data_IF_007937027196
#
_entry.id   IF_007937027196
#
_cell.length_a   1.000
_cell.length_b   1.000
_cell.length_c   1.000
_cell.angle_alpha   90.00
_cell.angle_beta   90.00
_cell.angle_gamma   90.00
#
_symmetry.space_group_name_H-M   'P 1'
#
loop_
_entity.id
_entity.type
_entity.pdbx_description
1 polymer ?
#
# COMPACT_ATOMS: atom_id res chain seq x y z
N UNK A 1 -19.50 -1.92 11.12
CA UNK A 1 -20.23 -2.54 9.98
C UNK A 1 -20.39 -4.46 9.92
N UNK A 2 -20.83 -4.78 11.24
CA UNK A 2 -21.00 -6.37 11.18
C UNK A 2 -22.02 -6.92 10.22
N UNK A 3 -23.33 -6.62 9.43
CA UNK A 3 -23.70 -6.62 8.63
C UNK A 3 -23.68 -6.34 7.51
N UNK A 4 -22.89 -5.83 6.96
CA UNK A 4 -22.66 -5.08 5.64
C UNK A 4 -23.07 -3.44 5.96
N UNK A 5 -22.83 -2.90 4.60
CA UNK A 5 -23.11 -1.30 4.22
C UNK A 5 -22.12 -1.15 3.19
N UNK A 6 -22.47 0.70 3.32
CA UNK A 6 -21.68 1.05 2.34
C UNK A 6 -20.69 2.49 2.89
N UNK A 7 -19.78 2.24 2.81
CA UNK A 7 -18.28 3.38 2.94
C UNK A 7 -18.48 3.94 1.69
N UNK A 8 -18.56 5.35 1.62
CA UNK A 8 -18.21 6.51 1.14
C UNK A 8 -16.87 6.93 1.01
N UNK A 9 -15.90 7.11 0.33
CA UNK A 9 -14.65 8.04 -0.10
C UNK A 9 -14.67 9.06 -0.60
N UNK A 10 -14.24 10.19 -0.09
CA UNK A 10 -14.22 11.77 -0.83
C UNK A 10 -12.96 12.11 -0.61
N UNK A 11 -12.34 13.09 -1.59
CA UNK A 11 -11.62 14.22 -1.53
C UNK A 11 -11.76 15.43 -2.09
N UNK A 12 -11.77 16.59 -1.09
CA UNK A 12 -12.03 17.85 -1.88
C UNK A 12 -11.13 18.77 -1.14
N UNK A 13 -10.74 20.25 -2.24
CA UNK A 13 -9.87 20.94 -1.36
C UNK A 13 -10.45 21.70 -0.96
N UNK A 14 -10.44 22.75 -0.06
CA UNK A 14 -10.69 23.64 1.10
C UNK A 14 -10.03 24.67 1.59
N UNK A 15 -10.47 26.08 0.84
CA UNK A 15 -9.81 26.84 2.03
C UNK A 15 -10.64 27.20 3.34
N UNK A 16 -10.34 27.66 3.99
CA UNK A 16 -10.64 28.09 5.58
C UNK A 16 -9.82 29.40 5.30
N UNK A 17 -10.37 30.46 6.18
CA UNK A 17 -10.62 31.74 5.44
C UNK A 17 -10.00 32.76 7.02
N UNK A 18 -10.82 31.69 7.73
CA UNK A 18 -10.51 32.45 9.35
C UNK A 18 -10.19 31.23 10.22
N UNK A 19 -9.48 30.94 11.34
CA UNK A 19 -9.21 30.48 12.40
C UNK A 19 -10.31 29.89 13.05
N UNK A 20 -10.76 28.49 12.75
CA UNK A 20 -11.90 28.08 13.44
C UNK A 20 -11.16 26.98 15.03
N UNK A 21 -11.24 27.45 15.59
CA UNK A 21 -10.86 26.38 17.06
C UNK A 21 -10.14 25.75 16.41
N UNK A 22 -9.65 24.68 16.00
CA UNK A 22 -8.84 23.80 15.66
C UNK A 22 -8.32 23.55 14.34
N UNK A 23 -8.64 24.08 13.67
CA UNK A 23 -7.91 24.90 11.85
C UNK A 23 -7.33 26.24 12.18
N UNK A 24 -6.52 26.51 11.47
CA UNK A 24 -5.38 27.63 11.24
C UNK A 24 -6.04 27.72 10.01
N UNK A 25 -6.09 29.06 9.65
CA UNK A 25 -6.42 29.56 8.15
C UNK A 25 -5.50 29.16 7.22
N UNK A 26 -6.16 28.25 6.13
CA UNK A 26 -4.94 28.43 4.66
C UNK A 26 -5.58 27.15 4.00
N UNK A 27 -5.17 26.70 3.06
CA UNK A 27 -5.45 25.70 2.05
C UNK A 27 -5.71 24.23 2.70
N UNK A 28 -6.47 23.74 2.53
CA UNK A 28 -6.62 21.76 2.82
C UNK A 28 -7.31 21.11 2.20
N UNK A 29 -6.52 19.65 1.99
CA UNK A 29 -7.19 18.62 1.22
C UNK A 29 -8.17 18.21 2.24
N UNK A 30 -9.09 18.19 2.22
CA UNK A 30 -10.17 17.24 2.88
C UNK A 30 -10.83 15.82 2.61
N UNK A 31 -10.15 14.66 3.54
CA UNK A 31 -10.57 13.35 2.90
C UNK A 31 -11.80 13.43 3.92
N UNK A 32 -12.98 12.50 3.40
CA UNK A 32 -14.15 12.19 3.64
C UNK A 32 -14.37 10.68 3.85
N UNK A 33 -14.62 10.04 4.87
CA UNK A 33 -14.77 8.48 4.91
C UNK A 33 -16.39 8.69 6.02
N UNK A 34 -17.58 8.24 5.19
CA UNK A 34 -18.63 8.22 5.16
C UNK A 34 -19.52 6.56 5.59
N UNK A 35 -19.37 6.34 6.85
CA UNK A 35 -20.28 4.64 6.49
C UNK A 35 -21.70 5.23 7.21
N UNK A 36 -22.34 3.72 6.67
CA UNK A 36 -23.99 3.55 7.17
C UNK A 36 -24.00 2.52 8.25
N UNK A 37 -23.07 2.67 9.51
CA UNK A 37 -23.11 1.88 10.56
C UNK A 37 -23.77 2.21 11.69
N UNK A 38 -23.11 1.76 12.78
CA UNK A 38 -24.48 2.54 14.05
C UNK A 38 -24.68 3.47 14.37
N UNK A 39 -23.44 3.90 13.61
CA UNK A 39 -22.85 4.96 14.59
C UNK A 39 -22.58 5.07 15.78
N UNK A 40 -22.24 6.35 16.28
CA UNK A 40 -21.47 6.50 17.82
C UNK A 40 -22.05 7.74 18.72
N UNK A 41 -22.27 7.17 19.89
CA UNK A 41 -23.08 7.91 20.79
C UNK A 41 -22.22 9.31 21.00
N UNK A 42 -23.29 9.97 21.14
CA UNK A 42 -22.54 11.89 22.03
C UNK A 42 -21.80 11.78 22.60
N UNK A 43 -22.10 10.92 23.77
CA UNK A 43 -21.45 10.85 24.97
C UNK A 43 -20.03 10.05 24.80
N UNK A 44 -19.68 9.77 24.22
CA UNK A 44 -18.46 9.19 23.67
C UNK A 44 -17.37 9.71 22.81
N UNK A 45 -18.02 10.49 21.53
CA UNK A 45 -17.16 11.03 20.62
C UNK A 45 -16.34 11.66 21.02
N UNK A 46 -15.74 12.86 22.13
CA UNK A 46 -15.22 13.09 22.32
C UNK A 46 -13.68 12.31 23.14
N UNK A 47 -14.19 11.10 23.39
CA UNK A 47 -12.99 10.06 24.01
C UNK A 47 -12.61 8.85 22.81
N UNK A 48 -12.92 9.11 21.54
CA UNK A 48 -12.52 7.73 20.66
C UNK A 48 -11.25 8.15 20.30
N UNK A 49 -11.00 9.77 20.66
CA UNK A 49 -9.32 9.81 20.25
C UNK A 49 -8.41 9.64 21.50
N UNK A 50 -9.17 9.21 22.33
CA UNK A 50 -8.15 8.83 23.86
C UNK A 50 -7.70 7.86 23.41
N UNK A 51 -6.05 7.30 23.88
CA UNK A 51 -5.61 6.11 23.93
C UNK A 51 -5.84 4.61 24.65
N UNK A 52 -5.86 3.84 24.17
CA UNK A 52 -6.71 2.58 24.87
C UNK A 52 -7.79 2.78 24.90
N UNK A 53 -8.78 3.71 24.28
CA UNK A 53 -10.07 3.81 24.46
C UNK A 53 -10.84 2.81 23.38
N UNK A 54 -11.93 2.28 23.36
CA UNK A 54 -12.44 1.01 22.74
C UNK A 54 -13.69 0.40 22.89
N UNK A 55 -14.76 0.49 22.08
CA UNK A 55 -16.35 0.08 22.06
C UNK A 55 -15.93 -1.57 21.74
N UNK A 56 -14.74 -1.69 21.18
CA UNK A 56 -14.66 -3.60 20.35
C UNK A 56 -14.14 -4.63 21.28
N UNK A 57 -14.57 -5.59 21.96
CA UNK A 57 -14.34 -6.57 22.98
C UNK A 57 -12.94 -6.69 22.45
N UNK A 58 -11.88 -7.18 21.27
CA UNK A 58 -10.59 -7.15 20.89
C UNK A 58 -9.97 -6.27 20.67
N UNK A 59 -10.37 -4.84 20.98
CA UNK A 59 -9.72 -4.02 20.30
C UNK A 59 -8.69 -3.09 21.00
N UNK A 60 -7.53 -2.70 20.59
CA UNK A 60 -6.62 -1.72 21.72
C UNK A 60 -6.71 -1.05 21.76
N UNK A 61 -7.63 0.26 21.18
CA UNK A 61 -8.13 1.15 21.16
C UNK A 61 -6.69 2.48 21.35
N UNK A 62 -6.12 1.86 20.05
CA UNK A 62 -4.94 2.87 19.76
C UNK A 62 -4.76 3.26 18.26
N UNK A 63 -5.90 2.61 17.50
CA UNK A 63 -5.69 2.99 16.01
C UNK A 63 -6.44 4.51 16.02
N UNK A 64 -7.41 5.15 16.26
CA UNK A 64 -8.06 6.19 16.10
C UNK A 64 -6.83 7.47 16.71
N UNK A 65 -6.58 6.84 18.28
CA UNK A 65 -5.54 7.80 18.73
C UNK A 65 -4.15 8.14 18.11
N UNK A 66 -3.67 7.12 17.61
CA UNK A 66 -2.61 7.11 16.98
C UNK A 66 -3.07 7.86 14.96
N UNK A 67 -4.14 7.80 14.90
CA UNK A 67 -4.57 8.14 13.33
C UNK A 67 -4.27 9.54 13.81
N UNK A 68 -4.65 10.11 14.35
CA UNK A 68 -5.30 11.67 15.50
C UNK A 68 -4.04 12.30 15.26
N UNK A 69 -2.69 11.40 16.38
CA UNK A 69 -1.67 11.70 16.71
C UNK A 69 -0.69 12.42 15.34
N UNK A 70 -0.92 11.52 14.08
CA UNK A 70 -0.15 11.47 12.95
C UNK A 70 -0.47 12.45 12.42
N UNK A 71 -1.76 12.72 12.08
CA UNK A 71 -2.75 13.86 11.87
C UNK A 71 -2.17 15.49 11.87
N UNK A 72 -2.30 15.35 13.16
CA UNK A 72 -1.69 16.90 14.31
C UNK A 72 -0.55 16.96 14.33
N UNK A 73 0.47 16.10 13.55
CA UNK A 73 1.74 16.37 13.38
C UNK A 73 1.71 16.98 12.44
N UNK A 74 1.38 16.60 10.98
CA UNK A 74 1.30 17.19 9.77
C UNK A 74 0.08 18.70 9.73
N UNK A 75 0.27 19.35 11.19
CA UNK A 75 -1.09 20.58 11.22
C UNK A 75 -2.21 20.60 10.38
N UNK A 76 -2.54 18.57 10.40
CA UNK A 76 -4.10 18.87 10.39
C UNK A 76 -4.90 18.35 11.42
N UNK A 77 -6.35 17.88 11.25
CA UNK A 77 -7.06 18.07 12.00
C UNK A 77 -8.11 16.55 11.52
N UNK A 78 -8.72 16.03 12.65
CA UNK A 78 -10.16 14.71 12.63
C UNK A 78 -10.91 14.98 12.89
N UNK A 79 -12.16 15.65 12.45
CA UNK A 79 -13.35 15.76 13.06
C UNK A 79 -14.74 14.79 12.43
N UNK A 80 -15.31 14.51 13.95
CA UNK A 80 -16.26 12.99 13.44
C UNK A 80 -17.69 13.82 13.95
N UNK A 81 -18.58 13.39 12.97
CA UNK A 81 -19.83 14.05 12.89
C UNK A 81 -20.65 12.31 12.64
N UNK A 82 -21.19 12.09 14.39
CA UNK A 82 -21.90 10.52 14.22
C UNK A 82 -23.43 10.69 14.69
N UNK A 83 -24.47 10.37 14.05
CA UNK A 83 -25.56 9.38 14.83
C UNK A 83 -26.01 8.04 14.76
N UNK A 84 -26.50 7.77 16.28
CA UNK A 84 -27.02 6.63 16.28
C UNK A 84 -27.62 6.26 15.27
N UNK A 85 -27.38 4.65 14.41
CA UNK A 85 -28.12 4.25 13.73
C UNK A 85 -28.10 4.84 11.95
N UNK A 86 -27.54 5.82 12.05
CA UNK A 86 -27.43 6.77 10.54
C UNK A 86 -25.91 6.45 10.22
N UNK A 87 -24.83 6.35 11.17
CA UNK A 87 -23.66 6.34 10.51
C UNK A 87 -22.59 7.31 11.01
N UNK A 88 -21.15 6.81 10.34
CA UNK A 88 -20.25 8.00 11.30
C UNK A 88 -19.73 8.68 9.89
N UNK A 89 -19.35 10.25 9.59
CA UNK A 89 -18.95 10.78 9.05
C UNK A 89 -17.17 11.07 9.46
N UNK A 90 -16.57 11.00 9.13
CA UNK A 90 -14.77 11.36 9.48
C UNK A 90 -14.14 12.00 8.48
N UNK A 91 -14.19 13.86 9.03
CA UNK A 91 -13.16 14.59 7.85
C UNK A 91 -11.70 14.46 8.21
N UNK A 92 -11.56 14.15 7.62
CA UNK A 92 -9.52 14.37 7.98
C UNK A 92 -8.92 15.60 7.33
N UNK A 93 -8.42 16.82 7.69
CA UNK A 93 -8.05 18.04 7.05
C UNK A 93 -6.15 17.41 7.43
N UNK A 94 -6.56 17.70 5.90
CA UNK A 94 -4.74 17.71 5.96
C UNK A 94 -3.98 19.34 5.24
N UNK A 95 -3.70 20.19 5.20
CA UNK A 95 -2.87 21.27 4.56
C UNK A 95 -2.56 20.97 3.10
N UNK A 96 -3.26 21.77 2.36
CA UNK A 96 -2.50 21.38 1.00
C UNK A 96 -1.06 22.33 0.71
N UNK A 97 -0.36 21.46 0.48
CA UNK A 97 1.10 21.87 0.12
C UNK A 97 0.94 22.98 -0.90
N UNK A 98 1.93 24.25 -1.28
CA UNK A 98 1.88 24.70 -1.89
C UNK A 98 2.63 25.07 -2.97
N UNK A 99 3.53 23.76 -3.02
CA UNK A 99 4.35 22.90 -4.41
C UNK A 99 3.80 23.00 -5.62
N UNK A 100 3.81 23.46 -6.46
CA UNK A 100 3.24 23.34 -7.96
C UNK A 100 2.38 21.99 -8.27
N UNK A 101 1.59 21.91 -8.45
CA UNK A 101 1.17 20.42 -8.73
C UNK A 101 1.99 19.73 -9.10
N UNK A 102 1.69 18.71 -8.94
CA UNK A 102 2.74 17.62 -9.59
C UNK A 102 1.83 17.56 -11.32
N UNK A 103 2.94 17.78 -11.80
CA UNK A 103 1.82 18.08 -13.43
C UNK A 103 0.98 16.41 -13.29
N UNK A 104 -0.18 16.88 -13.69
CA UNK A 104 -1.40 15.81 -13.77
C UNK A 104 -0.91 14.94 -14.60
N UNK A 105 -0.73 13.10 -14.22
CA UNK A 105 0.08 12.16 -14.87
C UNK A 105 -0.64 12.47 -16.13
N UNK A 106 -0.27 12.62 -17.50
CA UNK A 106 -0.74 12.54 -18.61
C UNK A 106 -0.94 11.08 -18.86
N UNK A 107 -2.46 10.58 -19.06
CA UNK A 107 -2.61 9.28 -19.63
C UNK A 107 -1.66 8.43 -20.29
N UNK A 108 -0.56 7.98 -19.39
CA UNK A 108 0.24 7.25 -20.26
C UNK A 108 0.05 7.35 -21.78
N UNK A 109 0.52 7.85 -23.16
CA UNK A 109 1.40 7.25 -24.27
C UNK A 109 0.72 5.56 -24.12
N UNK A 110 0.28 5.13 -24.77
CA UNK A 110 0.42 3.40 -25.08
C UNK A 110 1.99 3.15 -24.62
N UNK A 111 2.39 3.31 -23.68
CA UNK A 111 3.68 2.43 -22.91
C UNK A 111 4.19 1.18 -23.63
N UNK A 112 5.50 1.58 -24.35
CA UNK A 112 6.16 0.41 -24.90
C UNK A 112 6.15 -0.77 -23.95
N UNK A 113 5.54 -1.88 -24.74
CA UNK A 113 5.43 -3.42 -23.54
C UNK A 113 6.96 -3.65 -23.21
N UNK A 114 7.46 -2.76 -22.12
CA UNK A 114 8.52 -3.51 -21.52
C UNK A 114 8.68 -4.81 -20.97
N UNK A 115 7.87 -5.88 -21.54
CA UNK A 115 7.42 -7.20 -21.13
C UNK A 115 6.92 -7.87 -19.78
N UNK A 116 6.86 -8.78 -19.07
CA UNK A 116 6.13 -9.22 -17.95
C UNK A 116 7.05 -9.23 -16.63
N UNK A 117 6.58 -8.61 -15.62
CA UNK A 117 6.68 -8.84 -14.29
C UNK A 117 6.22 -9.76 -13.55
N UNK A 118 6.61 -11.14 -12.71
CA UNK A 118 5.78 -11.10 -11.98
C UNK A 118 5.60 -10.72 -10.67
N UNK A 119 4.15 -10.51 -9.62
CA UNK A 119 4.61 -10.29 -8.56
C UNK A 119 3.87 -11.46 -7.30
N UNK A 120 4.99 -11.61 -6.17
CA UNK A 120 4.17 -12.77 -5.02
C UNK A 120 4.31 -12.36 -4.12
N UNK A 121 2.73 -12.84 -3.41
CA UNK A 121 2.79 -11.73 -1.92
C UNK A 121 1.46 -12.38 -1.80
N UNK A 122 1.31 -13.02 -0.40
CA UNK A 122 0.13 -13.37 -0.20
C UNK A 122 -1.22 -12.49 0.00
N UNK A 123 -0.93 -11.25 0.77
CA UNK A 123 -2.07 -10.06 0.37
C UNK A 123 -2.29 -9.88 -1.00
N UNK A 124 -3.49 -9.61 -1.14
CA UNK A 124 -4.31 -9.49 -2.18
C UNK A 124 -3.90 -8.03 -2.46
N UNK A 125 -4.22 -6.63 -1.60
CA UNK A 125 -4.03 -5.21 -1.57
C UNK A 125 -2.52 -4.91 -2.05
N UNK A 126 -1.47 -5.66 -1.37
CA UNK A 126 0.23 -5.46 -1.23
C UNK A 126 0.21 -6.42 -2.99
N UNK A 127 -0.62 -6.92 -4.14
CA UNK A 127 -0.54 -7.54 -5.40
C UNK A 127 -0.90 -6.48 -6.05
N UNK A 128 -2.17 -5.61 -6.02
CA UNK A 128 -2.94 -4.86 -6.74
C UNK A 128 -2.16 -3.26 -6.60
N UNK A 129 -1.22 -2.92 -5.39
CA UNK A 129 -0.28 -1.95 -5.51
C UNK A 129 0.29 -2.08 -6.12
N UNK A 130 1.57 -3.12 -6.05
CA UNK A 130 2.37 -3.25 -6.46
C UNK A 130 2.22 -3.30 -8.18
N UNK A 131 1.05 -4.17 -8.63
CA UNK A 131 0.61 -4.52 -10.02
C UNK A 131 0.20 -3.19 -10.90
N UNK A 132 -0.67 -2.28 -10.18
CA UNK A 132 -0.91 -0.87 -10.46
C UNK A 132 0.19 -0.34 -10.52
N UNK A 133 1.15 0.13 -9.97
CA UNK A 133 2.68 0.78 -9.90
C UNK A 133 3.42 0.20 -11.50
N UNK A 134 3.37 -1.19 -11.19
CA UNK A 134 3.95 -1.45 -12.44
C UNK A 134 3.28 -1.70 -14.07
N UNK A 135 1.89 -1.65 -13.89
CA UNK A 135 1.36 -1.19 -15.14
C UNK A 135 1.26 0.43 -15.25
N UNK A 136 1.79 1.04 -14.58
CA UNK A 136 1.71 2.39 -15.23
C UNK A 136 2.99 3.01 -15.36
N UNK A 137 3.72 1.86 -15.38
CA UNK A 137 5.79 1.55 -15.27
C UNK A 137 5.65 0.84 -17.26
N UNK A 138 4.18 0.67 -17.61
CA UNK A 138 4.53 0.03 -19.31
C UNK A 138 4.63 -1.51 -19.12
N UNK A 139 4.91 -2.50 -18.06
CA UNK A 139 4.84 -3.56 -17.36
C UNK A 139 3.91 -3.93 -17.41
N UNK A 140 3.40 -5.60 -18.01
CA UNK A 140 2.69 -6.42 -17.88
C UNK A 140 2.78 -6.93 -16.80
N UNK A 141 1.84 -7.58 -15.88
CA UNK A 141 1.75 -7.98 -14.44
C UNK A 141 1.16 -8.90 -14.14
N UNK A 142 1.90 -10.31 -13.47
CA UNK A 142 1.21 -11.44 -13.67
C UNK A 142 1.20 -11.78 -11.74
N UNK A 143 0.57 -12.59 -10.87
CA UNK A 143 0.52 -12.46 -9.69
C UNK A 143 0.45 -14.26 -9.31
N UNK A 144 1.03 -14.06 -7.94
CA UNK A 144 1.26 -15.51 -7.87
C UNK A 144 0.86 -14.94 -5.53
N UNK A 145 0.60 -16.46 -5.41
CA UNK A 145 0.18 -16.13 -3.99
C UNK A 145 1.32 -16.58 -2.92
N UNK A 146 1.92 -17.87 -3.30
CA UNK A 146 3.17 -18.43 -3.32
C UNK A 146 4.69 -18.81 -3.80
N UNK A 147 5.94 -19.07 -3.55
CA UNK A 147 6.97 -19.69 -4.05
C UNK A 147 6.18 -20.75 -5.45
N UNK A 148 5.87 -21.56 -4.72
CA UNK A 148 5.36 -22.67 -5.68
C UNK A 148 4.16 -22.55 -6.98
N UNK A 149 3.46 -21.39 -7.61
CA UNK A 149 2.49 -20.96 -8.19
C UNK A 149 4.22 -19.99 -8.82
N UNK A 150 5.04 -19.29 -8.33
CA UNK A 150 5.83 -18.77 -9.07
C UNK A 150 6.61 -19.79 -9.85
N UNK A 151 7.41 -21.08 -9.44
CA UNK A 151 8.13 -21.45 -10.08
C UNK A 151 7.31 -22.49 -11.32
N UNK A 152 6.35 -22.79 -10.66
CA UNK A 152 5.36 -23.93 -11.85
C UNK A 152 4.43 -22.43 -12.94
N UNK A 153 4.51 -21.48 -12.61
CA UNK A 153 4.22 -19.97 -14.37
C UNK A 153 5.84 -19.95 -14.54
N UNK A 154 6.83 -20.19 -13.98
CA UNK A 154 7.78 -19.96 -14.65
C UNK A 154 8.28 -21.03 -15.23
N UNK A 155 8.20 -22.11 -14.96
CA UNK A 155 7.70 -23.32 -15.96
C UNK A 155 7.13 -23.39 -17.45
N UNK A 156 6.07 -23.03 -17.02
CA UNK A 156 5.28 -23.38 -18.36
C UNK A 156 5.62 -22.10 -19.12
N UNK A 157 6.15 -21.05 -18.59
CA UNK A 157 6.24 -19.76 -19.48
C UNK A 157 8.00 -20.26 -20.14
N UNK A 158 8.73 -20.81 -19.99
CA UNK A 158 10.03 -21.72 -21.14
C UNK A 158 9.78 -22.17 -22.12
N UNK A 159 8.58 -22.17 -22.60
CA UNK A 159 7.57 -22.97 -23.89
C UNK A 159 6.88 -21.48 -24.83
N UNK A 160 6.99 -20.03 -23.73
CA UNK A 160 6.34 -19.03 -25.19
C UNK A 160 7.30 -17.98 -25.07
N UNK A 161 7.22 -17.51 -26.08
CA UNK A 161 7.90 -16.42 -26.15
C UNK A 161 8.14 -15.32 -25.01
N UNK A 162 6.83 -15.00 -24.44
CA UNK A 162 6.74 -14.05 -23.49
C UNK A 162 7.37 -14.20 -21.99
N UNK A 163 8.83 -14.26 -21.93
CA UNK A 163 9.12 -14.43 -20.99
C UNK A 163 9.51 -13.57 -19.62
N UNK A 164 9.12 -14.05 -18.59
CA UNK A 164 9.57 -12.86 -17.59
C UNK A 164 10.43 -12.10 -17.62
N UNK A 165 10.44 -10.82 -17.37
CA UNK A 165 11.47 -9.97 -16.96
C UNK A 165 12.10 -9.80 -15.72
N UNK A 166 11.26 -9.82 -14.42
CA UNK A 166 11.75 -10.09 -13.47
C UNK A 166 10.53 -10.61 -12.72
N UNK A 167 10.98 -11.12 -11.06
CA UNK A 167 9.87 -11.52 -10.29
C UNK A 167 10.15 -10.64 -8.81
N UNK A 168 9.21 -9.98 -8.69
CA UNK A 168 9.16 -9.90 -6.71
C UNK A 168 8.56 -10.51 -6.14
N UNK A 169 9.08 -10.81 -4.54
CA UNK A 169 8.79 -11.80 -3.86
C UNK A 169 8.89 -11.07 -2.64
N UNK A 170 7.40 -11.57 -2.05
CA UNK A 170 7.73 -11.37 -0.69
C UNK A 170 8.03 -12.56 0.12
N UNK A 171 9.43 -12.01 0.86
CA UNK A 171 10.00 -12.76 1.56
C UNK A 171 9.08 -13.78 2.73
N UNK A 172 8.66 -13.54 3.25
CA UNK A 172 7.91 -14.46 4.31
C UNK A 172 6.19 -14.84 3.75
N UNK A 173 5.91 -15.82 3.71
CA UNK A 173 4.51 -16.42 3.42
C UNK A 173 3.96 -16.90 4.44
N UNK A 174 3.11 -16.74 5.46
CA UNK A 174 2.59 -17.64 6.48
C UNK A 174 2.36 -18.68 5.95
N UNK A 175 2.86 -20.11 6.21
CA UNK A 175 2.03 -21.50 5.53
C UNK A 175 2.21 -21.72 4.71
N UNK A 176 3.22 -21.07 3.96
CA UNK A 176 4.00 -21.94 2.29
C UNK A 176 4.60 -21.19 2.08
N UNK A 177 5.45 -21.56 0.89
CA UNK A 177 6.55 -21.07 0.23
C UNK A 177 6.89 -19.64 0.36
N UNK A 178 7.51 -19.18 1.08
CA UNK A 178 8.28 -17.47 0.38
C UNK A 178 9.09 -17.34 -0.15
N UNK A 179 9.74 -16.10 -0.28
CA UNK A 179 10.72 -15.65 -0.97
C UNK A 179 12.23 -16.68 -1.18
N UNK A 180 12.69 -17.04 0.11
CA UNK A 180 13.73 -17.05 0.42
C UNK A 180 14.26 -18.68 0.06
N UNK A 181 12.75 -19.45 0.31
CA UNK A 181 12.72 -20.94 -0.37
C UNK A 181 12.65 -20.56 -1.91
N UNK A 182 11.82 -20.02 -2.33
CA UNK A 182 11.32 -19.62 -3.88
C UNK A 182 12.85 -19.62 -5.01
N UNK A 183 13.48 -18.45 -4.07
CA UNK A 183 14.74 -17.88 -4.55
C UNK A 183 15.93 -18.95 -4.80
N UNK A 184 15.63 -19.77 -4.18
CA UNK A 184 17.11 -20.94 -3.60
C UNK A 184 16.43 -22.24 -4.88
N UNK A 185 14.92 -22.67 -4.99
CA UNK A 185 14.61 -23.26 -5.73
C UNK A 185 15.26 -22.69 -7.62
N UNK A 186 14.51 -21.49 -7.79
CA UNK A 186 14.78 -20.59 -8.83
C UNK A 186 16.03 -20.64 -9.19
N UNK A 187 16.99 -20.65 -8.60
CA UNK A 187 18.55 -20.90 -8.70
C UNK A 187 19.29 -22.27 -9.30
N UNK A 188 18.93 -23.13 -8.24
CA UNK A 188 18.68 -24.50 -8.42
C UNK A 188 18.58 -25.01 -10.13
N UNK A 189 17.39 -24.49 -10.67
CA UNK A 189 17.20 -24.37 -12.08
C UNK A 189 17.61 -23.80 -12.90
N UNK A 190 18.76 -23.19 -12.81
CA UNK A 190 19.89 -22.04 -13.85
C UNK A 190 18.79 -21.37 -14.10
N UNK A 191 18.01 -20.74 -13.60
CA UNK A 191 17.38 -19.40 -13.90
C UNK A 191 18.15 -18.08 -13.44
N UNK A 192 18.27 -17.18 -14.30
CA UNK A 192 19.04 -16.19 -14.22
C UNK A 192 18.19 -14.55 -14.13
N UNK A 193 16.75 -15.55 -14.16
CA UNK A 193 15.67 -14.19 -14.23
C UNK A 193 16.20 -13.10 -13.04
N UNK A 194 16.32 -11.54 -13.28
CA UNK A 194 16.05 -10.39 -12.04
C UNK A 194 15.25 -11.42 -10.76
N UNK A 195 15.51 -11.41 -9.67
CA UNK A 195 14.69 -11.45 -8.96
C UNK A 195 14.79 -10.42 -7.60
N UNK A 196 13.80 -9.58 -7.40
CA UNK A 196 13.40 -8.75 -6.21
C UNK A 196 12.71 -9.15 -4.91
N UNK A 197 13.26 -9.02 -3.41
CA UNK A 197 13.03 -9.44 -2.34
C UNK A 197 11.92 -8.46 -2.06
N UNK A 198 11.11 -8.30 -1.24
CA UNK A 198 10.23 -7.55 -0.70
C UNK A 198 10.01 -7.64 0.85
N UNK A 199 10.15 -7.28 1.90
CA UNK A 199 9.71 -7.51 3.23
C UNK A 199 9.67 -5.91 3.86
N UNK A 200 8.55 -6.08 4.92
CA UNK A 200 8.50 -5.20 5.84
C UNK A 200 9.68 -5.05 7.51
N UNK A 201 10.55 -5.95 6.84
CA UNK A 201 11.53 -6.65 8.24
C UNK A 201 12.47 -5.98 7.88
N UNK A 202 12.77 -4.93 8.05
CA UNK A 202 14.17 -4.35 7.49
C UNK A 202 15.46 -4.93 8.16
N UNK A 203 15.72 -5.33 9.32
CA UNK A 203 16.59 -6.10 9.91
C UNK A 203 16.54 -7.64 9.68
N UNK A 204 16.21 -8.44 8.34
CA UNK A 204 16.36 -9.22 8.08
C UNK A 204 17.51 -9.75 7.35
N UNK A 205 18.33 -10.61 7.65
CA UNK A 205 19.70 -11.03 6.69
C UNK A 205 19.55 -11.17 5.35
N UNK A 206 18.75 -10.90 4.81
CA UNK A 206 17.94 -11.04 3.37
C UNK A 206 18.09 -9.53 2.68
N UNK A 207 17.35 -8.79 3.74
CA UNK A 207 17.05 -7.52 3.48
C UNK A 207 18.77 -6.85 3.69
N UNK A 208 19.36 -7.22 4.47
CA UNK A 208 21.05 -6.41 4.67
C UNK A 208 21.80 -7.14 3.11
N UNK A 209 22.00 -7.81 3.07
CA UNK A 209 22.77 -8.36 1.69
C UNK A 209 21.79 -9.63 0.69
N UNK A 210 20.74 -9.17 0.04
CA UNK A 210 20.35 -10.00 -0.85
C UNK A 210 21.06 -10.78 -1.31
N UNK A 211 22.04 -10.20 -2.40
CA UNK A 211 23.15 -11.23 -3.25
C UNK A 211 23.22 -12.59 -2.90
N UNK A 212 23.19 -12.33 -1.81
CA UNK A 212 24.06 -13.23 -0.90
C UNK A 212 22.81 -14.64 -0.64
N UNK A 213 22.22 -14.64 -1.33
CA UNK A 213 20.56 -15.50 -1.03
C UNK A 213 20.21 -15.62 -2.04
N UNK A 214 20.93 -15.02 -3.40
CA UNK A 214 20.43 -15.13 -4.88
C UNK A 214 19.69 -13.96 -5.32
N UNK A 215 19.27 -13.32 -4.48
CA UNK A 215 18.20 -12.11 -5.08
C UNK A 215 19.55 -10.96 -5.57
N UNK A 216 18.32 -10.50 -6.70
CA UNK A 216 19.50 -9.21 -7.42
C UNK A 216 19.15 -7.83 -6.86
N UNK A 217 18.42 -7.20 -6.53
CA UNK A 217 17.86 -6.44 -4.73
C UNK A 217 17.12 -6.57 -3.84
N UNK A 218 16.60 -6.16 -3.62
CA UNK A 218 15.26 -5.47 -2.71
C UNK A 218 14.85 -4.23 -3.03
N UNK A 219 13.35 -4.08 -2.05
CA UNK A 219 12.39 -3.41 -2.17
C UNK A 219 11.60 -3.24 -0.58
N UNK A 220 11.66 -2.13 0.40
CA UNK A 220 11.34 -2.20 1.36
C UNK A 220 9.72 -1.90 1.47
N UNK A 221 9.05 -2.98 2.20
CA UNK A 221 7.33 -2.25 2.91
C UNK A 221 7.57 -1.17 3.77
N UNK A 222 6.49 -0.15 3.39
CA UNK A 222 5.71 -0.10 2.41
C UNK A 222 6.22 0.70 1.16
N UNK A 223 5.46 0.41 -0.08
CA UNK A 223 6.12 0.76 -1.24
C UNK A 223 6.00 1.91 -1.70
N UNK A 224 7.07 2.79 -2.20
CA UNK A 224 6.50 4.08 -3.05
C UNK A 224 6.89 4.08 -4.04
N UNK A 225 6.30 4.44 -5.15
CA UNK A 225 6.27 4.57 -6.18
C UNK A 225 7.65 5.02 -6.93
N UNK A 226 8.45 5.90 -6.07
CA UNK A 226 10.23 6.58 -6.37
C UNK A 226 10.85 5.46 -6.06
N UNK A 227 11.00 4.52 -5.32
CA UNK A 227 11.84 3.29 -4.68
C UNK A 227 11.71 1.91 -5.76
N UNK A 228 10.60 1.87 -5.84
CA UNK A 228 10.63 1.07 -7.41
C UNK A 228 10.37 1.46 -8.54
N UNK A 229 10.80 2.79 -8.87
CA UNK A 229 10.70 3.59 -10.43
C UNK A 229 12.46 3.28 -10.37
N UNK A 230 13.28 3.63 -9.61
CA UNK A 230 14.53 3.55 -9.23
C UNK A 230 15.25 1.64 -9.14
N UNK A 231 14.43 0.89 -8.56
CA UNK A 231 14.60 -0.44 -8.55
C UNK A 231 14.22 -1.06 -10.20
N UNK A 232 13.61 -0.58 -10.99
CA UNK A 232 13.25 -1.55 -12.27
C UNK A 232 14.17 -0.37 -13.12
N UNK A 233 14.44 0.79 -13.24
CA UNK A 233 15.21 1.51 -14.17
C UNK A 233 16.58 1.21 -14.02
N UNK A 234 16.94 0.48 -12.61
CA UNK A 234 18.35 0.25 -12.67
C UNK A 234 18.89 -1.27 -13.09
N UNK A 235 17.48 -2.01 -13.27
CA UNK A 235 17.88 -3.99 -13.15
C UNK A 235 17.18 -3.86 -15.03
N UNK A 236 16.24 -3.39 -15.25
CA UNK A 236 15.38 -3.94 -16.08
C UNK A 236 15.31 -3.11 -17.47
N UNK A 237 16.02 -1.97 -17.28
CA UNK A 237 15.87 -0.64 -18.40
C UNK A 237 17.30 -0.04 -18.88
#
# INVERSE_FOLDING_TARGET
>A
MHQGGSLIVSANNKTIHENSGVLNKGNYVICTFQDTGNGIPQNIISSIFDPFFTTKPKGNGLGLSTAYSIIRKYDGDIIVESDIDKGTTVHVYIPASSANAIPTIEKPEPARKHGKVMVMDDEEFIREILGDMLKSMGFEVDFALNGQEVLQKLQQSHTQPDNYKAVIMDLTIPGAMGGKETIRKLRELNSKIPAFVSSGYADDPVMADPNRFGFTDKIQKPFRKKDLQELITRHLM
#
